data_IF_393506259393
#
_entry.id   IF_393506259393
#
_cell.length_a   1.000
_cell.length_b   1.000
_cell.length_c   1.000
_cell.angle_alpha   90.00
_cell.angle_beta   90.00
_cell.angle_gamma   90.00
#
_symmetry.space_group_name_H-M   'P 1'
#
loop_
_entity.id
_entity.type
_entity.pdbx_description
1 polymer ?
#
# COMPACT_ATOMS: atom_id res chain seq x y z
N UNK A 1 8.64 35.42 2.29
CA UNK A 1 7.38 34.35 1.59
C UNK A 1 7.16 33.88 3.18
N UNK A 2 5.71 33.41 3.88
CA UNK A 2 5.55 32.81 4.81
C UNK A 2 5.64 31.40 4.90
N UNK A 3 5.94 30.35 5.44
CA UNK A 3 6.47 29.48 5.19
C UNK A 3 5.09 28.51 5.41
N UNK A 4 4.46 28.89 6.16
CA UNK A 4 3.22 28.14 5.53
C UNK A 4 1.84 28.25 4.71
N UNK A 5 2.40 29.11 3.54
CA UNK A 5 1.91 29.19 1.98
C UNK A 5 3.12 28.38 1.01
N UNK A 6 4.02 27.53 1.72
CA UNK A 6 4.41 27.60 0.39
C UNK A 6 3.96 26.06 -0.44
N UNK A 7 4.00 25.77 -1.55
CA UNK A 7 3.19 24.77 -2.29
C UNK A 7 4.19 23.62 -1.86
N UNK A 8 3.51 22.49 -1.43
CA UNK A 8 4.42 21.22 -1.06
C UNK A 8 4.62 20.49 -2.14
N UNK A 9 5.99 19.77 -2.30
CA UNK A 9 5.93 18.97 -3.64
C UNK A 9 4.54 18.29 -3.98
N UNK A 10 4.50 17.76 -4.63
CA UNK A 10 3.27 17.23 -5.03
C UNK A 10 3.39 16.56 -5.94
N UNK A 11 2.79 14.65 -5.79
CA UNK A 11 2.57 14.06 -7.17
C UNK A 11 1.33 13.53 -7.46
N UNK A 12 1.15 12.59 -8.86
CA UNK A 12 -0.28 12.54 -9.62
C UNK A 12 -0.08 11.43 -9.58
N UNK A 13 -0.26 10.47 -9.02
CA UNK A 13 -0.34 8.69 -9.60
C UNK A 13 -1.61 8.68 -10.45
N UNK A 14 -1.57 8.02 -11.55
CA UNK A 14 -2.61 7.43 -12.64
C UNK A 14 -2.61 5.91 -12.41
N UNK A 15 -3.28 5.01 -12.43
CA UNK A 15 -3.52 3.94 -12.81
C UNK A 15 -2.61 3.18 -13.14
N UNK A 16 -1.67 3.69 -14.33
CA UNK A 16 -0.57 2.85 -14.46
C UNK A 16 -0.70 1.37 -15.50
N UNK A 17 0.66 0.90 -15.46
CA UNK A 17 0.55 -0.76 -16.30
C UNK A 17 0.94 -1.45 -14.44
N UNK A 18 0.51 -2.62 -14.47
CA UNK A 18 0.91 -3.51 -14.12
C UNK A 18 2.30 -4.22 -14.21
N UNK A 19 3.48 -4.08 -13.60
CA UNK A 19 4.52 -4.38 -13.79
C UNK A 19 5.12 -5.57 -13.33
N UNK A 20 4.63 -6.15 -12.21
CA UNK A 20 4.62 -7.68 -11.51
C UNK A 20 3.38 -7.46 -10.41
N UNK A 21 3.44 -8.85 -10.01
CA UNK A 21 2.56 -8.87 -8.86
C UNK A 21 1.59 -10.44 -8.64
N UNK A 22 1.18 -10.92 -7.97
CA UNK A 22 0.60 -11.58 -7.66
C UNK A 22 -1.03 -12.18 -7.47
N UNK A 23 -2.02 -12.67 -7.72
CA UNK A 23 -3.18 -12.84 -7.51
C UNK A 23 -4.17 -14.43 -8.10
N UNK A 24 -4.67 -15.01 -7.15
CA UNK A 24 -5.24 -15.74 -7.47
C UNK A 24 -7.10 -15.80 -6.55
N UNK A 25 -7.26 -17.07 -5.87
CA UNK A 25 -8.07 -17.29 -5.51
C UNK A 25 -8.87 -16.19 -4.51
N UNK A 26 -7.89 -16.20 -3.24
CA UNK A 26 -7.96 -15.38 -1.84
C UNK A 26 -8.34 -16.36 -0.44
N UNK A 27 -8.08 -17.76 -0.61
CA UNK A 27 -8.29 -18.66 0.08
C UNK A 27 -7.78 -18.09 1.48
N UNK A 28 -6.60 -18.09 1.36
CA UNK A 28 -6.19 -18.09 2.79
C UNK A 28 -5.92 -16.34 3.19
N UNK A 29 -6.18 -16.13 4.44
CA UNK A 29 -5.85 -14.76 5.44
C UNK A 29 -4.66 -14.88 6.12
N UNK A 30 -3.70 -14.18 5.81
CA UNK A 30 -3.05 -14.08 7.00
C UNK A 30 -2.65 -13.32 7.81
N UNK A 31 -2.45 -13.62 9.18
CA UNK A 31 -2.34 -12.37 10.18
C UNK A 31 -1.23 -11.85 10.07
N UNK A 32 -1.41 -10.47 10.70
CA UNK A 32 -0.43 -9.42 10.48
C UNK A 32 -0.33 -8.72 12.34
N UNK A 33 -0.66 -9.30 12.79
CA UNK A 33 -1.32 -8.86 14.34
C UNK A 33 0.19 -8.27 15.17
N UNK A 34 0.90 -9.63 14.66
CA UNK A 34 2.59 -9.20 14.74
C UNK A 34 3.78 -10.13 14.68
N UNK A 35 3.33 -10.38 13.09
CA UNK A 35 3.83 -10.58 11.45
C UNK A 35 4.15 -9.65 10.67
N UNK A 36 5.75 -9.49 10.59
CA UNK A 36 6.16 -8.73 9.27
C UNK A 36 6.04 -9.88 8.49
N UNK A 37 5.60 -9.43 6.85
CA UNK A 37 5.41 -10.08 5.80
C UNK A 37 6.31 -9.11 5.04
N UNK A 38 7.52 -10.51 4.06
CA UNK A 38 8.05 -9.71 2.55
C UNK A 38 7.90 -9.99 1.67
N UNK A 39 7.18 -9.76 0.38
CA UNK A 39 7.33 -10.14 -0.85
C UNK A 39 8.71 -9.41 -1.49
N UNK A 40 8.80 -9.85 -2.77
CA UNK A 40 9.81 -9.08 -3.75
C UNK A 40 8.65 -8.78 -4.99
N UNK A 41 9.15 -7.67 -5.69
CA UNK A 41 9.23 -7.82 -7.12
C UNK A 41 10.59 -7.46 -8.16
N UNK A 42 10.38 -7.75 -9.30
CA UNK A 42 11.41 -7.01 -10.09
C UNK A 42 10.82 -5.60 -11.12
N UNK A 43 12.06 -5.20 -11.08
CA UNK A 43 11.91 -3.51 -11.64
C UNK A 43 11.79 -4.02 -13.29
N UNK A 44 11.31 -4.90 -13.73
CA UNK A 44 11.57 -5.22 -15.01
C UNK A 44 10.65 -3.86 -15.84
N UNK A 45 12.09 -3.59 -16.81
CA UNK A 45 11.89 -2.42 -17.76
C UNK A 45 11.34 -0.86 -17.39
N UNK A 46 11.38 -0.79 -15.83
CA UNK A 46 11.57 0.37 -15.07
C UNK A 46 12.09 0.73 -14.30
N UNK A 47 11.94 2.18 -14.03
CA UNK A 47 13.36 2.73 -13.19
C UNK A 47 12.20 3.57 -12.03
N UNK A 48 11.01 3.20 -11.87
CA UNK A 48 9.85 3.68 -11.27
C UNK A 48 9.09 2.98 -10.27
N UNK A 49 8.56 3.13 -9.57
CA UNK A 49 7.04 2.48 -9.21
C UNK A 49 6.11 3.73 -8.80
N UNK A 50 4.74 3.66 -9.19
CA UNK A 50 3.78 4.85 -8.73
C UNK A 50 2.99 4.21 -7.54
N UNK A 51 2.55 2.98 -7.50
CA UNK A 51 1.48 2.81 -6.56
C UNK A 51 2.06 0.87 -6.71
N UNK A 52 1.29 0.20 -5.48
CA UNK A 52 1.09 -0.88 -4.73
C UNK A 52 -0.24 -1.23 -4.56
N UNK A 53 -0.96 -2.35 -4.61
CA UNK A 53 -2.10 -3.18 -4.17
C UNK A 53 -1.76 -3.89 -3.44
N UNK A 54 -1.96 -4.13 -2.56
CA UNK A 54 -2.52 -5.09 -1.73
C UNK A 54 -3.81 -6.47 -1.15
N UNK A 55 -4.38 -7.11 -1.64
CA UNK A 55 -5.58 -7.11 -0.79
C UNK A 55 -5.47 -7.74 0.77
N UNK A 56 -6.48 -6.79 1.21
CA UNK A 56 -6.49 -6.48 2.59
C UNK A 56 -7.50 -6.70 2.72
N UNK A 57 -7.84 -6.86 4.47
CA UNK A 57 -9.18 -7.26 5.19
C UNK A 57 -8.77 -6.78 6.55
N UNK A 58 -9.43 -5.55 7.22
CA UNK A 58 -9.60 -5.33 7.84
C UNK A 58 -10.10 -5.79 9.42
N UNK A 59 -9.44 -6.46 10.22
CA UNK A 59 -10.15 -7.19 11.73
C UNK A 59 -10.34 -6.10 12.55
N UNK A 60 -11.12 -6.08 13.42
CA UNK A 60 -11.68 -5.70 14.84
C UNK A 60 -11.94 -3.61 13.90
N UNK A 61 -11.13 -3.22 14.74
CA UNK A 61 -10.98 -1.46 14.67
C UNK A 61 -10.05 -1.39 13.48
N UNK A 62 -9.20 -2.34 13.23
CA UNK A 62 -7.90 -2.48 12.43
C UNK A 62 -6.49 -1.22 13.19
N UNK A 63 -5.67 -1.91 12.30
CA UNK A 63 -4.41 -1.19 12.53
C UNK A 63 -3.57 -0.08 11.35
N UNK A 64 -3.08 0.53 11.59
CA UNK A 64 -2.54 1.74 10.52
C UNK A 64 -1.86 0.43 10.03
N UNK A 65 -1.62 0.59 8.56
CA UNK A 65 -0.47 -0.80 7.57
C UNK A 65 0.47 0.38 7.45
N UNK A 66 1.95 0.03 7.85
CA UNK A 66 3.21 0.58 6.96
C UNK A 66 3.54 -0.92 6.44
N UNK A 67 3.79 -0.38 4.79
CA UNK A 67 4.55 -0.78 4.10
C UNK A 67 5.73 0.45 3.55
N UNK A 68 7.02 -0.44 3.28
CA UNK A 68 8.59 -0.69 3.00
C UNK A 68 8.85 -0.84 1.41
N UNK A 69 9.69 -0.34 1.03
CA UNK A 69 10.01 -0.50 -0.23
C UNK A 69 11.85 -0.05 0.04
N UNK A 70 12.36 -1.69 -0.23
CA UNK A 70 13.64 -1.97 0.23
C UNK A 70 14.60 -2.43 -0.71
N UNK A 71 15.84 -2.13 -0.93
CA UNK A 71 16.78 -2.91 -1.84
C UNK A 71 17.60 -3.96 -0.83
N UNK A 72 17.84 -4.97 -1.32
CA UNK A 72 19.19 -5.63 -0.57
C UNK A 72 18.62 -6.55 0.39
N UNK A 73 17.41 -6.51 1.03
CA UNK A 73 16.85 -7.58 1.80
C UNK A 73 17.32 -8.73 1.45
N UNK A 74 17.52 -9.66 2.36
CA UNK A 74 18.02 -10.96 2.32
C UNK A 74 17.26 -12.07 3.57
N UNK A 75 16.70 -12.73 2.91
CA UNK A 75 15.48 -13.90 3.78
C UNK A 75 16.19 -14.38 4.68
N UNK A 76 17.39 -14.71 4.58
CA UNK A 76 17.86 -15.68 5.97
C UNK A 76 17.87 -14.60 7.35
N UNK A 77 17.94 -13.10 7.01
CA UNK A 77 17.89 -12.41 7.77
C UNK A 77 19.33 -11.85 8.33
N UNK A 78 20.45 -12.01 7.18
CA UNK A 78 21.74 -11.61 7.34
C UNK A 78 21.48 -9.99 7.81
N UNK A 79 20.66 -9.28 6.88
CA UNK A 79 20.26 -7.90 6.46
C UNK A 79 19.20 -7.58 5.98
N UNK A 80 18.77 -6.24 6.69
CA UNK A 80 17.16 -5.70 6.22
C UNK A 80 17.54 -4.79 4.81
N UNK A 81 18.28 -4.92 4.37
CA UNK A 81 18.45 -3.90 3.18
C UNK A 81 18.27 -2.82 3.69
N UNK A 82 18.49 -1.88 2.36
CA UNK A 82 18.42 -0.31 2.52
C UNK A 82 16.71 0.03 2.41
N UNK A 83 16.63 1.01 3.50
CA UNK A 83 14.88 1.39 2.84
C UNK A 83 15.24 2.67 2.23
N UNK A 84 13.76 2.10 1.11
CA UNK A 84 14.19 3.31 -0.01
C UNK A 84 12.84 4.18 0.06
N UNK A 85 11.99 3.79 0.47
CA UNK A 85 10.76 4.28 1.26
C UNK A 85 9.59 3.39 1.87
N UNK A 86 8.88 4.52 2.63
CA UNK A 86 8.09 4.11 3.62
C UNK A 86 6.55 4.79 3.24
N UNK A 87 5.13 3.97 3.30
CA UNK A 87 4.16 4.58 3.41
C UNK A 87 2.90 4.18 4.54
N UNK A 88 2.82 4.90 4.74
CA UNK A 88 1.09 4.80 5.69
C UNK A 88 0.00 4.67 5.46
N UNK A 89 -1.07 3.48 5.17
CA UNK A 89 -2.14 3.72 4.74
C UNK A 89 -2.86 3.35 6.21
N UNK A 90 -3.76 4.41 6.34
CA UNK A 90 -4.34 4.73 7.58
C UNK A 90 -5.83 3.36 8.16
N UNK A 91 -5.23 2.78 9.22
CA UNK A 91 -6.65 1.66 9.47
C UNK A 91 -8.37 2.34 9.27
N UNK A 92 -8.69 3.39 8.84
CA UNK A 92 -10.16 3.63 8.28
C UNK A 92 -9.97 3.37 7.05
N UNK A 93 -8.89 3.40 6.36
CA UNK A 93 -9.34 2.77 4.68
C UNK A 93 -9.21 1.43 4.30
N UNK A 94 -8.97 0.45 5.80
CA UNK A 94 -9.03 -0.72 5.67
C UNK A 94 -10.62 -1.27 5.06
N UNK A 95 -10.61 -2.19 4.32
CA UNK A 95 -11.85 -2.92 4.04
C UNK A 95 -12.01 -4.04 4.91
N UNK A 96 -13.45 -3.61 5.00
CA UNK A 96 -14.32 -4.44 6.34
C UNK A 96 -14.58 -6.22 5.35
N UNK A 97 -14.43 -6.36 4.52
CA UNK A 97 -14.08 -7.57 3.16
C UNK A 97 -12.87 -7.56 2.85
N UNK A 98 -12.66 -8.83 2.27
CA UNK A 98 -11.56 -8.77 1.62
C UNK A 98 -11.18 -7.44 -0.33
N UNK A 99 -10.51 -6.97 0.00
CA UNK A 99 -10.32 -6.08 -1.61
C UNK A 99 -9.35 -5.60 -1.35
N UNK A 100 -9.04 -5.33 -3.01
CA UNK A 100 -7.46 -4.60 -3.06
C UNK A 100 -7.71 -3.07 -2.77
N UNK A 101 -6.77 -3.14 -2.05
CA UNK A 101 -6.66 -1.45 -1.31
C UNK A 101 -5.24 -0.57 -2.25
N UNK A 102 -5.37 0.22 -2.91
CA UNK A 102 -4.29 0.95 -3.65
C UNK A 102 -3.24 1.98 -2.87
N UNK A 103 -2.29 1.35 -3.04
CA UNK A 103 -1.41 3.05 -1.75
C UNK A 103 -0.62 3.45 -2.74
N UNK A 104 -0.42 5.06 -3.01
CA UNK A 104 0.40 5.28 -3.24
C UNK A 104 2.25 5.56 -3.07
N UNK A 105 3.40 5.16 -3.79
CA UNK A 105 4.71 5.40 -3.51
C UNK A 105 5.49 6.22 -4.34
N UNK A 106 5.25 6.49 -5.24
CA UNK A 106 5.94 7.73 -6.25
C UNK A 106 7.40 7.25 -6.07
N UNK A 107 7.93 6.32 -5.64
CA UNK A 107 9.35 5.77 -5.85
C UNK A 107 10.40 5.53 -6.84
N UNK A 108 10.57 6.56 -7.37
CA UNK A 108 12.07 6.71 -8.44
C UNK A 108 13.48 6.35 -7.96
N UNK A 109 13.99 5.78 -9.33
CA UNK A 109 15.64 5.54 -8.92
C UNK A 109 15.78 4.27 -8.76
N UNK A 110 15.11 3.69 -8.99
CA UNK A 110 15.14 1.78 -9.19
C UNK A 110 16.31 1.48 -10.75
N UNK A 111 16.31 0.39 -10.47
CA UNK A 111 17.10 0.14 -11.43
C UNK A 111 16.70 -1.13 -11.91
N UNK A 112 16.60 -1.20 -13.99
CA UNK A 112 15.73 -1.95 -14.57
C UNK A 112 16.43 -3.08 -14.35
N UNK A 113 15.94 -4.34 -14.24
CA UNK A 113 15.89 -5.09 -13.97
C UNK A 113 16.26 -6.28 -12.13
N UNK A 114 16.53 -4.58 -11.29
CA UNK A 114 17.32 -5.74 -10.45
C UNK A 114 15.36 -5.68 -9.11
N UNK A 115 15.81 -6.54 -8.21
CA UNK A 115 14.78 -7.07 -7.26
C UNK A 115 14.46 -5.89 -5.95
N UNK A 116 13.47 -5.84 -5.79
CA UNK A 116 13.20 -4.85 -4.40
C UNK A 116 12.29 -5.75 -3.86
N UNK A 117 11.96 -5.22 -2.27
CA UNK A 117 11.33 -6.45 -1.74
C UNK A 117 9.98 -5.10 -0.95
N UNK A 118 9.24 -5.44 -0.76
CA UNK A 118 7.66 -4.66 -0.33
C UNK A 118 7.58 -5.51 1.08
N UNK A 119 8.18 -5.09 2.13
CA UNK A 119 7.82 -4.70 3.40
C UNK A 119 6.16 -4.61 4.28
N UNK A 120 5.43 -5.68 4.50
CA UNK A 120 4.25 -4.42 5.47
C UNK A 120 4.59 -5.26 6.70
N UNK A 121 4.39 -4.27 7.62
CA UNK A 121 4.88 -4.32 8.79
C UNK A 121 3.75 -4.98 9.53
N UNK A 122 3.26 -5.73 10.30
CA UNK A 122 3.13 -6.19 11.44
C UNK A 122 2.46 -5.32 12.53
N UNK A 123 1.57 -5.29 12.81
CA UNK A 123 0.51 -3.60 13.68
C UNK A 123 -0.49 -4.48 13.99
N UNK A 124 -0.66 -3.25 15.63
CA UNK A 124 -1.95 -3.82 16.33
C UNK A 124 -1.93 -4.89 17.39
N UNK A 125 -2.94 -5.89 17.74
CA UNK A 125 -3.11 -6.62 18.70
C UNK A 125 -3.96 -8.46 18.05
N UNK A 126 -4.46 -9.01 19.03
CA UNK A 126 -4.77 -10.14 18.86
C UNK A 126 -6.76 -9.72 18.28
N UNK A 127 -6.76 -8.15 18.61
CA UNK A 127 -8.39 -8.20 18.24
C UNK A 127 -8.33 -6.96 17.32
N UNK A 128 -7.27 -6.12 16.93
CA UNK A 128 -7.57 -5.15 16.65
C UNK A 128 -5.82 -4.62 15.52
N UNK A 129 -6.85 -5.44 14.07
CA UNK A 129 -5.16 -5.98 13.26
C UNK A 129 -5.80 -5.79 12.01
N UNK A 130 -5.12 -6.42 11.16
CA UNK A 130 -5.02 -6.77 9.85
C UNK A 130 -4.71 -7.41 8.95
N UNK A 131 -5.64 -8.81 7.91
CA UNK A 131 -4.95 -9.81 7.34
C UNK A 131 -4.65 -9.37 5.95
N UNK A 132 -3.46 -10.26 5.60
CA UNK A 132 -3.34 -9.87 3.62
C UNK A 132 -3.73 -11.43 3.52
N UNK A 133 -4.54 -11.00 2.47
CA UNK A 133 -5.06 -12.46 1.90
C UNK A 133 -4.21 -12.79 0.65
N UNK A 134 -4.36 -14.01 0.44
CA UNK A 134 -3.36 -14.75 0.06
C UNK A 134 -3.51 -16.31 -0.60
N UNK A 135 -3.00 -17.20 -1.04
CA UNK A 135 -3.34 -18.93 -1.35
C UNK A 135 -2.79 -19.48 -0.09
N UNK A 136 -3.09 -20.93 0.03
CA UNK A 136 -2.49 -21.65 0.91
C UNK A 136 -1.55 -22.39 1.03
N UNK A 137 -0.12 -22.06 -0.11
CA UNK A 137 0.37 -22.48 -0.68
C UNK A 137 1.40 -21.97 -1.55
N UNK A 138 2.69 -21.43 -0.73
CA UNK A 138 3.72 -20.90 -1.52
C UNK A 138 4.04 -21.25 -2.88
N UNK A 139 4.12 -19.84 -3.50
CA UNK A 139 4.57 -19.93 -4.87
C UNK A 139 5.92 -19.63 -5.18
N UNK A 140 6.98 -20.53 -5.65
CA UNK A 140 8.41 -20.15 -6.06
C UNK A 140 8.67 -18.50 -6.81
N UNK A 141 7.94 -18.48 -7.79
CA UNK A 141 7.86 -17.02 -8.64
C UNK A 141 7.89 -15.82 -7.57
N UNK A 142 6.57 -16.54 -6.61
CA UNK A 142 6.41 -15.01 -5.72
C UNK A 142 6.53 -15.87 -4.37
N UNK A 143 7.45 -15.70 -3.90
CA UNK A 143 7.30 -16.17 -2.60
C UNK A 143 6.71 -15.68 -1.24
N UNK A 144 6.18 -15.52 -0.60
CA UNK A 144 6.01 -14.55 0.44
C UNK A 144 6.79 -15.17 1.97
N UNK A 145 7.42 -14.33 2.41
CA UNK A 145 7.47 -14.55 3.76
C UNK A 145 7.16 -13.78 4.69
N UNK A 146 7.41 -14.29 5.88
CA UNK A 146 7.44 -13.94 7.48
C UNK A 146 8.19 -14.26 8.74
N UNK A 147 8.39 -13.08 9.33
CA UNK A 147 8.90 -12.96 10.50
C UNK A 147 8.27 -12.43 12.21
N UNK A 148 8.24 -13.13 12.99
CA UNK A 148 8.29 -12.08 13.81
C UNK A 148 9.04 -11.18 14.52
N UNK A 149 8.82 -9.93 15.10
CA UNK A 149 9.83 -8.76 14.98
C UNK A 149 10.75 -8.71 14.29
N UNK A 150 11.97 -7.91 14.86
CA UNK A 150 12.91 -7.44 13.74
C UNK A 150 14.59 -8.17 13.70
N UNK A 151 14.28 -9.39 14.44
CA UNK A 151 15.14 -10.26 14.34
C UNK A 151 15.29 -11.94 13.63
N UNK A 152 15.77 -12.24 12.96
CA UNK A 152 16.15 -13.79 13.04
C UNK A 152 15.94 -13.75 11.43
N UNK A 153 15.81 -15.01 10.66
CA UNK A 153 15.81 -15.05 9.54
C UNK A 153 13.80 -15.46 9.29
N UNK A 154 13.81 -14.95 7.83
CA UNK A 154 12.40 -14.93 7.67
C UNK A 154 12.12 -16.07 6.95
N UNK A 155 10.71 -16.54 7.67
CA UNK A 155 10.23 -18.01 7.06
C UNK A 155 9.39 -18.25 5.95
N UNK A 156 9.81 -18.89 5.02
CA UNK A 156 8.36 -19.31 3.68
C UNK A 156 7.31 -19.07 4.39
N UNK A 157 6.18 -18.99 3.74
CA UNK A 157 4.78 -18.80 4.05
C UNK A 157 4.13 -19.06 2.85
N UNK A 158 2.74 -19.05 2.58
CA UNK A 158 1.34 -19.05 2.00
C UNK A 158 1.80 -17.88 1.30
N UNK A 159 1.71 -17.40 -0.80
CA UNK A 159 2.22 -16.53 -0.94
C UNK A 159 0.93 -15.68 -1.32
N UNK A 160 0.76 -14.15 -0.64
CA UNK A 160 0.17 -12.99 -0.72
C UNK A 160 -0.04 -12.69 -2.38
N UNK A 161 -1.57 -11.81 -1.96
CA UNK A 161 -1.63 -11.18 -3.09
C UNK A 161 -1.26 -9.93 -3.16
N UNK A 162 -0.04 -9.14 -4.31
CA UNK A 162 -0.06 -7.84 -4.59
C UNK A 162 0.41 -7.55 -5.86
N UNK A 163 0.16 -6.51 -5.96
CA UNK A 163 -0.15 -5.61 -7.85
C UNK A 163 1.18 -4.84 -7.30
N UNK A 164 2.68 -4.52 -8.62
CA UNK A 164 3.08 -3.28 -8.57
C UNK A 164 2.44 -2.68 -9.99
N UNK A 165 2.58 -1.14 -9.69
CA UNK A 165 2.35 -0.77 -10.93
C UNK A 165 3.35 0.87 -11.28
N UNK A 166 3.52 0.56 -11.93
CA UNK A 166 4.81 2.04 -12.74
C UNK A 166 3.76 2.98 -14.29
N UNK A 167 4.29 4.17 -14.29
CA UNK A 167 3.36 5.08 -15.38
C UNK A 167 2.29 5.84 -15.11
N UNK A 168 2.03 6.42 -16.37
CA UNK A 168 1.31 7.63 -16.07
C UNK A 168 -0.62 7.56 -16.99
N UNK A 169 -0.63 6.35 -17.71
CA UNK A 169 -1.68 5.78 -17.95
C UNK A 169 -3.20 5.84 -17.11
N UNK A 170 -3.67 5.88 -17.46
CA UNK A 170 -5.09 5.68 -17.29
C UNK A 170 -6.16 6.70 -16.18
N UNK A 171 -6.73 6.35 -15.24
CA UNK A 171 -7.40 7.25 -14.69
C UNK A 171 -6.76 7.73 -13.30
N UNK A 172 -6.83 9.23 -12.77
CA UNK A 172 -6.31 9.46 -11.19
C UNK A 172 -6.37 8.51 -10.26
N UNK A 173 -5.94 8.06 -9.52
CA UNK A 173 -5.96 7.20 -8.70
C UNK A 173 -5.13 7.55 -7.26
N UNK A 174 -4.15 8.48 -7.07
CA UNK A 174 -3.76 9.23 -6.19
C UNK A 174 -3.29 10.60 -6.06
N UNK A 175 -3.21 11.22 -5.39
CA UNK A 175 -2.41 12.60 -5.07
C UNK A 175 -1.72 12.63 -4.33
N UNK A 176 -0.25 13.17 -4.02
CA UNK A 176 0.60 13.07 -2.96
C UNK A 176 0.66 14.47 -2.66
N UNK A 177 1.20 14.75 -1.30
CA UNK A 177 1.43 16.05 -1.25
C UNK A 177 2.22 16.10 0.23
N UNK A 178 4.11 15.86 0.34
CA UNK A 178 4.46 15.76 0.90
C UNK A 178 4.20 14.47 2.06
N UNK A 179 4.17 13.79 3.38
CA UNK A 179 3.61 12.73 3.41
C UNK A 179 2.14 12.92 3.38
N UNK A 180 1.50 13.03 3.21
CA UNK A 180 -0.17 13.40 2.94
C UNK A 180 -0.45 12.54 1.77
N UNK A 181 -1.88 11.76 1.37
CA UNK A 181 -2.30 11.57 0.01
C UNK A 181 -4.18 11.97 -0.14
N UNK A 182 -4.04 12.00 -1.31
CA UNK A 182 -5.59 11.10 -1.63
C UNK A 182 -5.56 10.13 -2.10
N UNK A 183 -6.42 9.67 -2.30
CA UNK A 183 -7.03 8.21 -3.13
C UNK A 183 -8.30 8.45 -3.67
N UNK A 184 -8.56 8.06 -4.76
CA UNK A 184 -9.47 8.34 -5.67
C UNK A 184 -10.08 7.11 -6.15
N UNK A 185 -11.33 7.07 -6.15
CA UNK A 185 -12.12 5.72 -6.56
C UNK A 185 -13.17 5.97 -7.61
N UNK A 186 -13.65 5.48 -8.71
CA UNK A 186 -14.64 5.40 -9.60
C UNK A 186 -15.44 4.50 -9.56
N UNK A 187 -16.79 5.29 -10.08
CA UNK A 187 -17.80 3.62 -10.32
C UNK A 187 -17.82 4.34 -11.61
N UNK A 188 -17.55 3.35 -12.33
CA UNK A 188 -17.06 3.82 -13.75
C UNK A 188 -16.58 5.20 -14.16
N UNK A 189 -16.85 6.14 -14.78
CA UNK A 189 -16.21 6.97 -15.00
C UNK A 189 -16.24 8.14 -14.28
N UNK A 190 -17.32 8.02 -12.70
CA UNK A 190 -18.06 9.00 -12.20
C UNK A 190 -17.08 8.84 -11.08
N UNK A 191 -16.39 9.44 -10.54
CA UNK A 191 -15.97 10.09 -8.99
C UNK A 191 -16.60 9.42 -8.22
N UNK A 192 -16.70 8.43 -7.30
CA UNK A 192 -17.45 7.76 -6.44
C UNK A 192 -16.89 8.13 -4.98
N UNK A 193 -15.76 8.47 -4.39
CA UNK A 193 -15.26 8.19 -3.25
C UNK A 193 -13.52 8.81 -3.22
N UNK A 194 -13.46 9.71 -2.11
CA UNK A 194 -12.31 10.52 -1.67
C UNK A 194 -11.47 9.95 -0.61
N UNK A 195 -10.41 9.29 -0.86
CA UNK A 195 -10.16 8.84 0.91
C UNK A 195 -8.53 10.21 1.28
N UNK A 196 -8.92 10.91 2.22
CA UNK A 196 -8.20 11.46 2.37
C UNK A 196 -6.73 11.44 3.53
N UNK A 197 -5.48 11.31 3.47
CA UNK A 197 -4.55 11.72 4.61
C UNK A 197 -3.48 12.44 4.79
N UNK A 198 -4.04 13.31 5.60
CA UNK A 198 -3.03 14.35 6.36
C UNK A 198 -2.27 13.92 7.83
N UNK A 199 -1.28 13.49 7.60
CA UNK A 199 -0.33 13.39 9.01
C UNK A 199 -0.43 14.36 10.00
N UNK A 200 -0.13 14.77 11.02
CA UNK A 200 0.27 15.94 11.96
C UNK A 200 1.89 16.43 11.33
N UNK A 201 2.10 17.07 11.71
CA UNK A 201 3.68 17.10 11.46
C UNK A 201 4.56 16.49 12.61
N UNK A 202 5.37 15.67 11.53
CA UNK A 202 6.50 14.94 12.40
C UNK A 202 5.78 13.15 13.35
N UNK A 203 4.51 13.25 12.72
CA UNK A 203 4.07 11.63 13.29
C UNK A 203 3.12 11.36 12.15
N UNK A 204 3.34 9.93 12.05
CA UNK A 204 2.00 9.23 11.20
C UNK A 204 0.61 8.87 12.35
N UNK A 205 0.82 9.39 12.80
CA UNK A 205 -0.43 8.95 13.96
C UNK A 205 -1.01 10.15 13.96
N UNK A 206 -2.66 10.26 13.93
CA UNK A 206 -3.61 10.97 14.14
C UNK A 206 -3.89 11.40 12.59
N UNK A 207 -4.31 13.09 12.70
CA UNK A 207 -4.71 13.74 11.32
C UNK A 207 -5.75 13.55 10.87
N UNK A 208 -5.71 14.26 9.47
CA UNK A 208 -6.83 14.15 8.39
C UNK A 208 -6.88 12.64 8.29
N UNK A 209 -8.22 11.91 8.42
CA UNK A 209 -8.19 10.19 7.89
C UNK A 209 -9.70 10.17 6.99
N UNK A 210 -9.62 10.68 6.47
CA UNK A 210 -11.26 10.64 6.11
C UNK A 210 -11.72 10.02 4.66
N UNK A 211 -12.72 9.63 4.83
CA UNK A 211 -13.71 8.95 3.63
C UNK A 211 -14.65 9.76 3.22
N UNK A 212 -14.39 10.37 2.00
CA UNK A 212 -15.73 10.92 1.56
C UNK A 212 -16.63 10.43 0.35
N UNK A 213 -17.63 10.00 0.67
CA UNK A 213 -18.43 9.69 -0.21
C UNK A 213 -19.00 10.40 -0.98
N UNK A 214 -19.28 10.24 -2.32
CA UNK A 214 -19.83 11.79 -3.05
C UNK A 214 -20.96 10.74 -4.21
N UNK A 215 -22.37 12.04 -3.52
CA UNK A 215 -23.61 12.10 -4.20
C UNK A 215 -23.86 12.86 -5.31
N UNK A 216 -23.99 12.40 -6.12
CA UNK A 216 -23.99 13.16 -8.08
C UNK A 216 -25.80 12.95 -7.87
N UNK A 217 -26.15 14.10 -9.07
CA UNK A 217 -27.52 13.87 -9.27
C UNK A 217 -27.45 14.67 -11.31
N UNK A 218 -27.41 13.29 -11.95
CA UNK A 218 -26.98 13.52 -13.02
C UNK A 218 -25.57 13.63 -12.95
N UNK A 219 -25.21 14.54 -13.73
CA UNK A 219 -23.78 14.88 -14.12
C UNK A 219 -22.95 15.90 -13.38
N UNK A 220 -23.49 16.48 -12.22
CA UNK A 220 -23.50 17.62 -10.94
C UNK A 220 -23.03 16.62 -9.99
N UNK A 221 -22.00 16.69 -9.76
CA UNK A 221 -21.50 16.60 -8.23
C UNK A 221 -22.23 17.41 -7.33
N UNK A 222 -23.53 16.64 -6.53
CA UNK A 222 -23.97 18.04 -5.23
C UNK A 222 -23.30 17.95 -3.73
N UNK A 223 -22.87 16.91 -3.52
CA UNK A 223 -22.12 17.08 -1.99
C UNK A 223 -21.43 15.79 -1.87
N UNK A 224 -20.27 15.92 -0.77
CA UNK A 224 -19.12 15.16 -0.29
C UNK A 224 -20.53 14.62 0.75
N UNK A 225 -20.31 13.31 1.24
CA UNK A 225 -20.83 12.87 2.86
C UNK A 225 -19.96 11.77 3.34
N UNK A 226 -19.24 12.38 4.87
CA UNK A 226 -18.49 11.18 5.36
C UNK A 226 -19.13 10.06 6.28
#
# INVERSE_FOLDING_TARGET
>A
MNSLVSLQPFTLIYDGTQIDGFTGSGISEMDCSGYDRAFYFTALGVTEISRVEFELVGNGTGADVVIELRSGLVSDGSTEGELLYQMVLPKEFLPKTKAFVSIPFDATGLVNGARYWLLVRGAGDATNHFHLIGETASNANYPCYYRTGSVGSWTLGPSGHFKVFSGELGELRHGMYGAGFTTIEYNAEILSKVYRYLPPSGTAQGGIRDILVYDWNGEYLKRGRM
#
